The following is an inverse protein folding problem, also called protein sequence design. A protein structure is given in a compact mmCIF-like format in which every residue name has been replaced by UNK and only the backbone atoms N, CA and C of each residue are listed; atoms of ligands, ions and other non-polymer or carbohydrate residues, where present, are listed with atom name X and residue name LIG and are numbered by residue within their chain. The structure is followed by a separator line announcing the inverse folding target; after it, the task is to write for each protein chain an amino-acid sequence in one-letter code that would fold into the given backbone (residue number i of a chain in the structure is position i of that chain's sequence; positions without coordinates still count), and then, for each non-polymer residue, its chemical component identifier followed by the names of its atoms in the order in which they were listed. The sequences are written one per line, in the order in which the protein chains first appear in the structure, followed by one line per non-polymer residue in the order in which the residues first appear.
data_IF_188457586995
#
_entry.id   IF_188457586995
#
_cell.length_a   1.000
_cell.length_b   1.000
_cell.length_c   1.000
_cell.angle_alpha   90.00
_cell.angle_beta   90.00
_cell.angle_gamma   90.00
#
_symmetry.space_group_name_H-M   'P 1'
#
loop_
_entity.id
_entity.type
_entity.pdbx_description
1 polymer ?
#
# COMPACT_ATOMS: atom_id res chain seq x y z
N UNK A 1 14.56 -0.72 -4.18
CA UNK A 1 12.94 -0.62 -3.97
C UNK A 1 13.08 -0.01 -2.64
N UNK A 2 12.06 1.09 -2.06
CA UNK A 2 11.69 1.49 -1.02
C UNK A 2 11.29 1.08 0.15
N UNK A 3 11.02 1.29 1.00
CA UNK A 3 9.94 0.86 1.98
C UNK A 3 8.76 1.01 1.92
N UNK A 4 8.28 1.79 1.05
CA UNK A 4 6.91 2.04 0.83
C UNK A 4 6.53 1.36 -0.67
N UNK A 5 7.65 0.66 -1.81
CA UNK A 5 7.59 0.27 -2.64
C UNK A 5 7.25 -1.15 -2.53
N UNK A 6 8.26 -1.97 -0.96
CA UNK A 6 7.93 -3.47 -0.74
C UNK A 6 6.52 -3.42 -0.15
N UNK A 7 5.69 -2.00 1.01
CA UNK A 7 4.97 -2.71 1.19
C UNK A 7 3.31 -2.79 -0.01
N UNK A 8 4.17 -1.57 -0.74
CA UNK A 8 2.59 -1.76 -2.12
C UNK A 8 2.95 -3.32 -2.92
N UNK A 9 3.74 -3.50 -2.81
CA UNK A 9 4.12 -4.71 -3.59
C UNK A 9 3.73 -5.60 -2.70
N UNK A 10 3.78 -6.20 -1.64
CA UNK A 10 3.36 -7.33 -0.47
C UNK A 10 2.12 -7.26 -0.45
N UNK A 11 1.17 -5.84 0.11
CA UNK A 11 0.26 -5.58 -0.77
C UNK A 11 -0.89 -6.48 -1.29
N UNK A 12 -0.19 -6.30 -2.32
CA UNK A 12 -0.92 -6.16 -4.09
C UNK A 12 -0.80 -7.83 -4.17
N UNK A 13 0.15 -8.49 -3.25
CA UNK A 13 0.21 -9.96 -3.42
C UNK A 13 -0.89 -10.14 -2.55
N UNK A 14 -0.55 -10.11 -1.58
CA UNK A 14 -1.70 -10.56 -0.29
C UNK A 14 -2.76 -10.36 -0.36
N UNK A 15 -3.61 -9.67 -1.51
CA UNK A 15 -4.54 -9.18 -2.15
C UNK A 15 -5.20 -10.19 -3.59
N UNK A 16 -4.15 -10.81 -3.82
CA UNK A 16 -4.23 -11.85 -5.05
C UNK A 16 -4.53 -12.72 -4.42
N UNK A 17 -3.76 -13.27 -3.20
CA UNK A 17 -4.22 -14.42 -2.56
C UNK A 17 -5.66 -14.56 -1.79
N UNK A 18 -6.38 -13.64 -1.69
CA UNK A 18 -7.16 -13.63 -1.40
C UNK A 18 -8.38 -13.96 -2.35
N UNK A 19 -8.12 -13.41 -3.34
CA UNK A 19 -9.06 -13.71 -4.87
C UNK A 19 -8.39 -15.32 -4.99
N UNK A 20 -7.24 -15.35 -5.24
CA UNK A 20 -7.02 -16.67 -6.22
C UNK A 20 -6.98 -18.28 -5.51
N UNK A 21 -6.60 -17.76 -4.37
CA UNK A 21 -6.50 -19.43 -3.51
C UNK A 21 -7.85 -19.57 -3.38
N UNK A 22 -8.92 -18.58 -3.47
CA UNK A 22 -10.58 -19.04 -2.52
C UNK A 22 -10.74 -20.10 -3.97
N UNK A 23 -11.33 -20.94 -3.57
CA UNK A 23 -11.85 -21.81 -3.86
C UNK A 23 -10.82 -23.05 -4.65
N UNK A 24 -9.69 -23.19 -4.47
CA UNK A 24 -8.18 -23.68 -4.78
C UNK A 24 -8.01 -24.36 -3.43
N UNK A 25 -8.13 -24.03 -2.19
CA UNK A 25 -8.18 -24.46 -1.10
C UNK A 25 -8.59 -25.23 -0.77
N UNK A 26 -8.60 -25.45 0.71
CA UNK A 26 -9.65 -26.45 1.94
C UNK A 26 -10.34 -25.59 2.48
N UNK A 27 -12.03 -25.37 2.74
CA UNK A 27 -12.71 -24.06 3.19
C UNK A 27 -12.14 -23.62 4.29
N UNK A 28 -11.57 -24.44 5.19
CA UNK A 28 -11.27 -24.14 6.64
C UNK A 28 -9.86 -23.40 6.84
N UNK A 29 -8.85 -23.93 5.96
CA UNK A 29 -7.43 -23.79 5.95
C UNK A 29 -7.19 -22.48 4.99
N UNK A 30 -8.41 -21.97 3.78
CA UNK A 30 -8.78 -21.17 3.31
C UNK A 30 -9.64 -19.84 4.48
N UNK A 31 -10.11 -19.98 5.07
CA UNK A 31 -10.84 -19.22 5.98
C UNK A 31 -9.44 -18.55 7.09
N UNK A 32 -8.93 -19.32 7.94
CA UNK A 32 -7.48 -19.28 8.64
C UNK A 32 -6.95 -18.37 7.92
N UNK A 33 -6.46 -19.04 6.73
CA UNK A 33 -5.12 -17.44 6.21
C UNK A 33 -6.01 -16.88 5.59
N UNK A 34 -6.96 -16.42 5.50
CA UNK A 34 -7.66 -14.80 4.72
C UNK A 34 -7.79 -14.24 6.51
N UNK A 35 -7.77 -14.72 7.10
CA UNK A 35 -8.27 -14.04 8.69
C UNK A 35 -6.62 -13.61 8.54
N UNK A 36 -5.80 -14.03 8.75
CA UNK A 36 -4.37 -13.74 9.02
C UNK A 36 -4.05 -13.16 7.86
N UNK A 37 -4.56 -13.24 6.61
CA UNK A 37 -4.33 -12.20 5.11
C UNK A 37 -4.62 -10.87 5.37
N UNK A 38 -5.80 -10.54 5.96
CA UNK A 38 -6.67 -9.13 6.57
C UNK A 38 -5.97 -8.39 7.50
N UNK A 39 -5.68 -9.17 8.39
CA UNK A 39 -4.48 -8.56 9.61
C UNK A 39 -3.54 -7.92 8.92
N UNK A 40 -2.65 -8.85 7.94
CA UNK A 40 -1.57 -7.79 7.28
C UNK A 40 -1.68 -6.91 6.54
N UNK A 41 -2.72 -6.97 5.82
CA UNK A 41 -3.35 -5.72 4.80
C UNK A 41 -3.61 -4.66 5.68
N UNK A 42 -3.95 -4.81 6.87
CA UNK A 42 -4.72 -3.51 7.66
C UNK A 42 -3.56 -3.13 7.95
N UNK A 43 -2.70 -3.70 8.37
CA UNK A 43 -0.90 -3.52 8.64
C UNK A 43 -0.22 -2.59 7.48
N UNK A 44 -0.22 -3.22 6.40
CA UNK A 44 0.22 -2.40 5.11
C UNK A 44 0.12 -1.09 5.13
N UNK A 45 -1.52 -1.08 4.95
CA UNK A 45 -2.33 0.08 5.09
C UNK A 45 -2.35 0.98 5.57
N UNK A 46 -1.93 1.26 6.96
CA UNK A 46 -1.54 1.58 8.25
C UNK A 46 0.03 2.07 7.89
N UNK A 47 1.05 1.29 7.56
CA UNK A 47 2.03 1.88 7.09
C UNK A 47 2.75 2.40 6.21
N UNK A 48 1.52 2.31 5.14
CA UNK A 48 1.95 2.95 3.65
C UNK A 48 1.20 4.64 4.63
N UNK A 49 0.15 4.64 4.65
CA UNK A 49 -0.21 6.02 5.20
C UNK A 49 0.48 6.89 5.79
N UNK A 50 1.20 5.99 6.95
CA UNK A 50 2.23 6.99 7.79
C UNK A 50 3.27 7.45 6.95
N UNK A 51 3.84 6.76 5.53
CA UNK A 51 4.65 7.03 4.75
C UNK A 51 4.59 7.88 3.82
N UNK A 52 2.71 7.90 3.45
CA UNK A 52 2.65 9.15 2.38
C UNK A 52 2.62 10.34 3.29
N UNK A 53 1.69 10.14 4.45
CA UNK A 53 1.87 11.36 5.45
C UNK A 53 3.13 12.14 5.33
N UNK A 54 4.19 11.33 5.61
CA UNK A 54 5.57 11.98 5.92
C UNK A 54 6.24 12.61 4.82
N UNK A 55 6.14 11.78 3.54
CA UNK A 55 6.04 12.33 2.38
C UNK A 55 5.59 13.93 2.16
N UNK A 56 4.75 14.18 2.59
CA UNK A 56 3.57 14.86 2.41
C UNK A 56 3.65 16.39 2.95
N UNK A 57 4.23 15.80 4.26
CA UNK A 57 4.88 17.09 5.98
C UNK A 57 6.28 17.57 5.06
N UNK A 58 7.08 16.90 4.70
CA UNK A 58 8.32 17.08 3.56
C UNK A 58 7.97 17.94 2.98
N UNK A 59 7.19 17.52 1.48
CA UNK A 59 7.22 18.13 0.52
C UNK A 59 6.31 19.66 1.01
N UNK A 60 5.21 19.79 1.83
CA UNK A 60 4.30 21.14 2.03
C UNK A 60 5.64 21.88 3.09
N UNK A 61 6.31 20.96 3.80
CA UNK A 61 7.28 22.11 4.29
C UNK A 61 8.66 22.73 3.81
N UNK A 62 8.87 22.26 2.69
CA UNK A 62 9.87 22.85 1.32
C UNK A 62 8.87 23.38 0.13
N UNK A 63 9.27 24.89 0.26
CA UNK A 63 8.46 25.48 -0.41
C UNK A 63 9.13 24.74 -2.45
N UNK A 64 10.92 24.76 -2.62
CA UNK A 64 10.57 24.38 -3.83
C UNK A 64 10.48 23.04 -4.46
N UNK A 65 10.25 22.11 -3.11
CA UNK A 65 9.20 20.54 -3.14
C UNK A 65 7.74 20.72 -3.52
N UNK A 66 7.20 21.71 -2.92
CA UNK A 66 5.50 22.40 -3.02
C UNK A 66 5.51 22.55 -4.32
N UNK A 67 6.39 23.80 -5.12
CA UNK A 67 6.55 24.02 -6.50
C UNK A 67 6.59 23.18 -7.34
N UNK A 68 7.92 22.16 -7.41
CA UNK A 68 7.52 21.25 -7.95
C UNK A 68 6.46 20.76 -8.07
N UNK A 69 6.15 19.68 -7.00
CA UNK A 69 4.46 18.98 -6.89
C UNK A 69 3.61 19.68 -7.68
N UNK A 70 3.14 20.96 -7.24
CA UNK A 70 2.14 21.36 -8.21
C UNK A 70 2.52 21.33 -9.61
N UNK A 71 3.46 21.60 -10.05
CA UNK A 71 3.95 21.37 -11.59
C UNK A 71 3.93 20.20 -12.13
N UNK A 72 4.19 19.30 -11.26
CA UNK A 72 4.32 17.83 -11.73
C UNK A 72 2.78 17.22 -12.25
N UNK A 73 1.49 17.59 -11.23
CA UNK A 73 0.22 17.15 -11.26
C UNK A 73 -0.10 17.85 -12.36
N UNK A 74 0.32 19.15 -12.72
CA UNK A 74 -0.33 19.70 -13.98
C UNK A 74 0.11 19.31 -15.31
N UNK A 75 1.37 18.26 -15.58
CA UNK A 75 2.15 17.72 -16.74
C UNK A 75 1.39 16.40 -16.86
N UNK A 76 0.75 15.70 -15.86
CA UNK A 76 -0.33 14.54 -15.65
C UNK A 76 -1.47 14.36 -16.50
N UNK A 77 -2.49 15.80 -16.12
CA UNK A 77 -3.52 16.11 -17.00
C UNK A 77 -3.78 16.21 -18.07
#
# INVERSE_FOLDING_TARGET
MSEQELYIVDKKKYQGQLTDEKGFMDLQDYWEKSARLKILLEDLKEAIEVIEEKIQKIIEGDETLSRQARVAVRLTE
#
